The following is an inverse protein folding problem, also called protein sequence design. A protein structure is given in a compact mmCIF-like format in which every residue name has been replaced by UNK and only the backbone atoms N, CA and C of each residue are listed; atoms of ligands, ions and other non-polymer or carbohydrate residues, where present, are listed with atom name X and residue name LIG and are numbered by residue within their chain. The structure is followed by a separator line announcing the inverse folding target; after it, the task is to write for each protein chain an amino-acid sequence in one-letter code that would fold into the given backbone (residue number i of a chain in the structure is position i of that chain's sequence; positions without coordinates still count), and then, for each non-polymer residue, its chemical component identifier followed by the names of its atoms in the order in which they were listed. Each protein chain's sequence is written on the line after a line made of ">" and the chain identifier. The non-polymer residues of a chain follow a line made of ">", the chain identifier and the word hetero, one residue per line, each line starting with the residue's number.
data_IF_893101540734
#
_entry.id   IF_893101540734
#
_cell.length_a   1.000
_cell.length_b   1.000
_cell.length_c   1.000
_cell.angle_alpha   90.00
_cell.angle_beta   90.00
_cell.angle_gamma   90.00
#
_symmetry.space_group_name_H-M   'P 1'
#
loop_
_entity.id
_entity.type
_entity.pdbx_description
1 polymer ?
#
# COMPACT_ATOMS: atom_id res chain seq x y z
N UNK A 1 25.44 4.62 -22.55
CA UNK A 1 24.24 4.96 -22.96
C UNK A 1 23.14 4.94 -21.51
N UNK A 2 23.15 3.66 -20.46
CA UNK A 2 22.63 3.24 -19.87
C UNK A 2 22.54 4.20 -18.37
N UNK A 3 23.91 4.52 -18.32
CA UNK A 3 24.10 5.90 -17.11
C UNK A 3 23.46 7.14 -17.42
N UNK A 4 23.20 7.33 -18.54
CA UNK A 4 22.06 8.85 -19.10
C UNK A 4 21.19 8.82 -18.87
N UNK A 5 20.47 7.50 -19.40
CA UNK A 5 18.67 7.22 -19.27
C UNK A 5 18.81 7.39 -17.50
N UNK A 6 19.64 6.37 -16.39
CA UNK A 6 19.09 6.11 -15.22
C UNK A 6 19.42 7.81 -14.01
N UNK A 7 20.52 8.41 -15.01
CA UNK A 7 20.12 10.10 -14.76
C UNK A 7 19.24 11.23 -14.72
N UNK A 8 18.80 10.97 -16.15
CA UNK A 8 17.14 11.32 -16.60
C UNK A 8 16.69 11.14 -15.79
N UNK A 9 16.30 9.63 -15.50
CA UNK A 9 14.89 9.15 -14.80
C UNK A 9 15.13 9.36 -13.29
N UNK A 10 16.30 9.55 -12.85
CA UNK A 10 16.09 9.71 -11.34
C UNK A 10 16.31 11.00 -10.90
N UNK A 11 16.69 11.75 -11.80
CA UNK A 11 15.88 13.87 -12.02
C UNK A 11 14.68 14.16 -12.31
N UNK A 12 14.20 13.11 -13.50
CA UNK A 12 12.86 13.58 -13.67
C UNK A 12 11.95 12.95 -11.84
N UNK A 13 12.34 11.70 -11.25
CA UNK A 13 11.83 11.66 -10.18
C UNK A 13 11.97 12.36 -9.18
N UNK A 14 13.12 12.61 -9.02
CA UNK A 14 13.54 13.34 -7.60
C UNK A 14 12.69 14.81 -7.97
N UNK A 15 12.67 15.65 -9.47
CA UNK A 15 11.91 17.03 -9.58
C UNK A 15 10.55 16.93 -9.51
N UNK A 16 9.92 15.68 -9.79
CA UNK A 16 8.54 15.27 -9.88
C UNK A 16 7.58 14.66 -8.84
N UNK A 17 8.12 13.95 -7.70
CA UNK A 17 8.02 13.30 -6.46
C UNK A 17 8.73 13.65 -5.34
N UNK A 18 9.70 15.11 -5.24
CA UNK A 18 10.29 15.07 -3.63
C UNK A 18 9.47 15.84 -2.72
N UNK A 19 7.88 16.12 -2.95
CA UNK A 19 7.02 16.87 -2.06
C UNK A 19 6.05 15.03 -1.83
N UNK A 20 6.82 14.18 -2.38
CA UNK A 20 5.59 13.00 -2.19
C UNK A 20 6.40 11.94 -1.24
N UNK A 21 7.56 12.23 -2.27
CA UNK A 21 8.58 11.40 -1.37
C UNK A 21 9.48 11.26 -0.01
N UNK A 22 9.41 10.14 0.80
CA UNK A 22 10.50 10.00 1.88
C UNK A 22 9.39 11.08 3.62
N UNK A 23 7.75 11.16 2.94
CA UNK A 23 7.15 11.58 3.75
C UNK A 23 6.42 10.12 4.76
N UNK A 24 6.55 10.46 6.24
CA UNK A 24 5.80 9.46 6.88
C UNK A 24 4.40 9.43 7.19
N UNK A 25 3.95 7.71 6.94
CA UNK A 25 2.54 8.01 6.67
C UNK A 25 2.33 6.92 7.71
N UNK A 26 0.93 7.61 8.58
CA UNK A 26 0.51 6.39 9.90
C UNK A 26 -0.88 5.74 9.30
N UNK A 27 -1.22 4.96 9.35
CA UNK A 27 -2.34 4.11 8.80
C UNK A 27 -3.25 3.49 10.37
N UNK A 28 -4.07 3.36 10.00
CA UNK A 28 -5.30 3.35 11.40
C UNK A 28 -5.97 2.14 10.75
N UNK A 29 -6.76 1.21 11.28
CA UNK A 29 -7.83 0.15 10.78
C UNK A 29 -8.81 1.15 11.48
N UNK A 30 -10.30 1.83 11.08
CA UNK A 30 -11.29 2.14 11.93
C UNK A 30 -12.01 1.07 12.00
N UNK A 31 -13.35 0.94 11.94
CA UNK A 31 -14.24 0.17 11.93
C UNK A 31 -14.95 0.06 10.36
N UNK A 32 -14.97 1.00 9.67
CA UNK A 32 -15.56 0.85 8.41
C UNK A 32 -14.84 1.26 7.34
N UNK A 33 -13.58 2.05 7.74
CA UNK A 33 -12.89 2.72 6.95
C UNK A 33 -11.12 2.64 7.33
N UNK A 34 -10.15 2.54 6.38
CA UNK A 34 -8.84 2.85 6.45
C UNK A 34 -8.77 4.39 6.27
N UNK A 35 -7.90 5.06 7.75
CA UNK A 35 -7.40 5.76 7.64
C UNK A 35 -6.04 6.15 7.52
N UNK A 36 -5.58 6.90 6.83
CA UNK A 36 -4.10 7.18 6.36
C UNK A 36 -3.54 9.19 6.73
N UNK A 37 -2.76 8.74 7.53
CA UNK A 37 -2.40 10.14 8.14
C UNK A 37 -0.78 10.47 7.87
N UNK A 38 -0.56 11.74 7.50
CA UNK A 38 0.53 12.25 7.19
C UNK A 38 0.90 13.02 7.93
N UNK A 39 2.23 13.60 8.68
CA UNK A 39 2.43 14.75 9.52
C UNK A 39 1.97 16.21 9.25
N UNK A 40 2.20 16.25 7.63
CA UNK A 40 2.75 17.65 7.00
C UNK A 40 1.61 18.15 5.95
N UNK A 41 0.81 16.65 5.68
CA UNK A 41 -0.09 17.20 4.25
C UNK A 41 -1.49 16.95 4.44
N UNK A 42 -1.68 15.81 5.30
CA UNK A 42 -3.60 15.82 6.31
C UNK A 42 -3.35 14.28 5.95
N UNK A 43 -5.04 14.13 5.85
CA UNK A 43 -5.70 13.09 6.19
C UNK A 43 -6.49 12.68 5.21
N UNK A 44 -6.41 11.23 5.08
CA UNK A 44 -7.17 10.68 3.62
C UNK A 44 -8.05 9.39 4.27
N UNK A 45 -9.22 9.37 4.11
CA UNK A 45 -10.13 8.09 4.55
C UNK A 45 -10.72 7.37 3.30
N UNK A 46 -10.35 5.62 3.21
CA UNK A 46 -10.90 5.04 2.65
C UNK A 46 -11.91 3.84 2.58
N UNK A 47 -13.00 4.39 2.44
CA UNK A 47 -14.30 2.94 3.13
C UNK A 47 -13.71 1.38 2.46
N UNK A 48 -13.97 0.44 3.32
CA UNK A 48 -13.46 -0.81 3.06
C UNK A 48 -14.04 -1.03 1.59
N UNK A 49 -15.32 -1.23 1.76
CA UNK A 49 -16.60 -0.76 0.47
C UNK A 49 -16.16 -0.35 -1.32
N UNK A 50 -14.97 0.27 -1.19
CA UNK A 50 -14.13 0.85 -2.07
C UNK A 50 -12.97 -0.01 -2.17
N UNK A 51 -12.88 -1.20 -1.56
CA UNK A 51 -11.51 -1.72 -1.97
C UNK A 51 -12.26 -3.40 -2.93
N UNK A 52 -11.22 -3.43 -4.09
CA UNK A 52 -11.36 -4.44 -5.10
C UNK A 52 -10.91 -5.80 -4.96
N UNK A 53 -9.23 -5.54 -4.11
CA UNK A 53 -9.27 -7.28 -3.62
C UNK A 53 -7.79 -6.38 -2.79
N UNK A 54 -7.53 -7.65 -2.06
CA UNK A 54 -6.45 -7.90 -1.18
C UNK A 54 -5.26 -8.56 -1.71
N UNK A 55 -4.46 -8.22 -1.84
CA UNK A 55 -3.29 -9.33 -1.92
C UNK A 55 -2.26 -9.31 -0.92
N UNK A 56 -1.16 -10.34 -0.65
CA UNK A 56 0.17 -10.50 -0.15
C UNK A 56 1.15 -11.03 -1.01
N UNK A 57 2.55 -10.83 -0.92
CA UNK A 57 3.44 -11.40 -1.14
C UNK A 57 4.53 -11.63 -0.31
N UNK A 58 5.55 -12.32 0.01
CA UNK A 58 6.65 -12.04 0.86
C UNK A 58 6.67 -11.07 1.59
N UNK A 59 6.63 -9.96 1.21
CA UNK A 59 7.15 -8.63 1.53
C UNK A 59 6.17 -7.70 1.73
N UNK A 60 5.55 -7.78 1.24
CA UNK A 60 3.97 -7.21 0.65
C UNK A 60 2.95 -7.05 1.25
N UNK A 61 2.30 -6.58 1.44
CA UNK A 61 0.63 -6.05 1.11
C UNK A 61 0.61 -5.50 0.51
N UNK A 62 -0.76 -5.45 -0.91
CA UNK A 62 -1.51 -4.38 -0.93
C UNK A 62 -2.64 -4.26 -1.46
N UNK A 63 -3.42 -3.34 -1.18
CA UNK A 63 -5.20 -3.06 -1.14
C UNK A 63 -4.99 -2.43 -2.45
N UNK A 64 -5.89 -2.78 -3.13
CA UNK A 64 -6.73 -2.39 -4.93
C UNK A 64 -8.14 -1.61 -4.62
N UNK A 65 -7.78 -0.46 -4.61
CA UNK A 65 -9.05 0.89 -4.50
C UNK A 65 -9.65 0.97 -6.08
N UNK A 66 -11.20 0.80 -6.09
CA UNK A 66 -12.10 0.67 -7.30
C UNK A 66 -11.44 1.75 -8.49
N UNK A 67 -11.18 2.92 -7.80
CA UNK A 67 -10.97 4.29 -8.38
C UNK A 67 -9.83 4.91 -8.08
N UNK A 68 -9.16 4.96 -7.09
CA UNK A 68 -7.80 5.47 -6.55
C UNK A 68 -6.36 5.09 -5.99
N UNK A 69 -6.19 3.50 -7.03
CA UNK A 69 -4.97 3.49 -6.92
C UNK A 69 -4.81 1.99 -6.22
N UNK A 70 -3.37 2.20 -5.91
CA UNK A 70 -3.29 0.62 -4.70
C UNK A 70 -2.40 1.16 -3.88
N UNK A 71 -2.62 0.78 -2.57
CA UNK A 71 -1.78 0.98 -1.53
C UNK A 71 -0.82 -0.12 -1.07
N UNK A 72 0.43 0.01 -1.09
CA UNK A 72 1.31 -1.29 -1.12
C UNK A 72 1.77 -0.58 0.69
N UNK A 73 2.06 -2.07 1.02
CA UNK A 73 2.40 -1.51 2.70
C UNK A 73 3.43 -2.78 3.31
N UNK A 74 4.64 -2.23 3.03
CA UNK A 74 5.89 -2.92 3.13
C UNK A 74 5.48 -3.69 5.19
N UNK A 75 5.85 -4.98 4.72
CA UNK A 75 5.66 -6.18 6.01
C UNK A 75 6.81 -5.77 6.92
N UNK A 76 7.99 -5.46 6.40
CA UNK A 76 9.17 -4.68 7.51
C UNK A 76 9.11 -3.86 8.54
N UNK A 77 8.16 -2.63 7.87
CA UNK A 77 7.83 -1.62 8.61
C UNK A 77 6.54 -1.85 9.78
N UNK A 78 5.96 -3.17 10.05
CA UNK A 78 4.72 -3.64 10.77
C UNK A 78 5.24 -3.69 12.51
N UNK A 79 5.71 -3.76 13.07
CA UNK A 79 5.43 -4.39 14.50
C UNK A 79 4.61 -6.14 14.46
N UNK A 80 3.91 -6.61 14.00
CA UNK A 80 2.98 -7.53 14.60
C UNK A 80 2.00 -7.91 12.52
N UNK A 81 3.01 -8.66 12.13
CA UNK A 81 2.28 -8.16 10.41
C UNK A 81 1.54 -9.93 10.59
N UNK A 82 1.24 -10.88 11.11
CA UNK A 82 0.60 -11.59 11.57
C UNK A 82 -1.45 -10.73 11.98
N UNK A 83 -0.89 -9.67 12.91
CA UNK A 83 -2.44 -9.26 13.56
C UNK A 83 -2.68 -8.40 11.62
N UNK A 84 -1.93 -7.68 11.32
CA UNK A 84 -2.53 -6.90 10.11
C UNK A 84 -2.98 -8.06 9.00
N UNK A 85 -2.35 -8.79 8.85
CA UNK A 85 -2.48 -10.02 7.85
C UNK A 85 -4.48 -10.96 8.62
N UNK A 86 -4.35 -10.98 9.40
CA UNK A 86 -5.72 -10.94 9.86
C UNK A 86 -6.81 -10.12 9.59
N UNK A 87 -6.35 -8.96 10.26
CA UNK A 87 -7.11 -8.02 10.09
C UNK A 87 -7.78 -7.57 8.45
N UNK A 88 -6.50 -8.25 7.52
CA UNK A 88 -7.12 -7.75 6.27
C UNK A 88 -8.12 -9.17 5.66
N UNK A 89 -7.69 -9.80 5.88
CA UNK A 89 -8.35 -11.11 5.72
C UNK A 89 -10.15 -10.89 5.87
N UNK A 90 -10.43 -10.63 7.57
CA UNK A 90 -11.42 -10.33 7.87
C UNK A 90 -12.54 -9.20 7.38
N UNK A 91 -11.42 -8.23 6.79
CA UNK A 91 -11.98 -7.15 6.18
C UNK A 91 -12.74 -7.89 4.91
N UNK A 92 -11.53 -8.33 3.81
CA UNK A 92 -11.64 -9.27 2.62
C UNK A 92 -13.51 -10.15 2.74
N UNK A 93 -12.97 -10.43 3.63
CA UNK A 93 -14.73 -12.20 4.14
C UNK A 93 -15.76 -10.72 4.57
N UNK A 94 -15.42 -9.67 4.80
CA UNK A 94 -17.06 -9.01 5.57
C UNK A 94 -17.26 -8.26 3.94
N UNK A 95 -16.52 -7.64 3.24
CA UNK A 95 -16.43 -7.36 1.74
C UNK A 95 -17.45 -8.32 0.71
N UNK A 96 -16.68 -9.26 0.71
CA UNK A 96 -16.79 -10.41 -0.02
C UNK A 96 -16.00 -10.00 -1.29
N UNK A 97 -14.58 -9.38 -1.09
CA UNK A 97 -13.68 -9.01 -1.98
C UNK A 97 -12.27 -10.52 -1.70
N UNK A 98 -11.75 -10.73 -2.98
CA UNK A 98 -10.49 -11.68 -2.70
C UNK A 98 -9.31 -10.97 -1.56
N UNK A 99 -9.02 -12.33 -1.05
CA UNK A 99 -7.80 -12.43 -0.23
C UNK A 99 -6.45 -13.21 -0.77
N UNK A 100 -5.86 -12.49 -1.88
CA UNK A 100 -4.77 -13.43 -2.57
C UNK A 100 -3.50 -13.77 -1.97
N UNK A 101 -2.57 -14.60 -1.75
CA UNK A 101 -1.59 -15.10 -1.36
C UNK A 101 -0.64 -15.84 -2.21
N UNK A 102 0.51 -14.85 -2.61
CA UNK A 102 1.30 -15.44 -3.39
C UNK A 102 2.77 -15.18 -2.84
N UNK A 103 3.03 -16.01 -1.60
CA UNK A 103 4.38 -15.84 -1.36
C UNK A 103 5.78 -16.26 -1.70
N UNK A 104 5.18 -17.20 -2.93
CA UNK A 104 6.74 -17.73 -3.28
C UNK A 104 6.77 -16.92 -4.87
N UNK A 105 6.15 -15.84 -4.79
CA UNK A 105 6.18 -14.79 -6.21
C UNK A 105 7.44 -14.45 -6.15
N UNK A 106 7.83 -14.97 -7.56
CA UNK A 106 9.37 -14.38 -8.07
C UNK A 106 8.67 -13.97 -9.79
N UNK A 107 9.95 -12.59 -10.05
CA UNK A 107 9.72 -12.23 -11.49
C UNK A 107 10.45 -12.99 -12.38
N UNK A 108 9.47 -13.71 -12.91
CA UNK A 108 9.25 -13.86 -14.38
C UNK A 108 10.06 -13.14 -15.51
#
# INVERSE_FOLDING_TARGET
>A
MKRYYQRVFKKYVNENFKDRAGIVLSIAFKENALEIVSENIGKSEFNFSSFKNISEIENYFFIDVKASGNFMIPKAKINNVEAVKNKLKTIAEKQGIEFISELDWKWK
#
